data_IF_572851669745
#
_entry.id   IF_572851669745
#
_cell.length_a   1.000
_cell.length_b   1.000
_cell.length_c   1.000
_cell.angle_alpha   90.00
_cell.angle_beta   90.00
_cell.angle_gamma   90.00
#
_symmetry.space_group_name_H-M   'P 1'
#
loop_
_entity.id
_entity.type
_entity.pdbx_description
1 polymer ?
#
# COMPACT_ATOMS: atom_id res chain seq x y z
N UNK A 1 -17.07 6.68 23.33
CA UNK A 1 -16.10 5.54 23.23
C UNK A 1 -15.58 6.23 21.50
N UNK A 2 -14.23 6.69 21.44
CA UNK A 2 -13.94 7.12 20.57
C UNK A 2 -13.82 6.38 19.72
N UNK A 3 -13.33 6.77 18.24
CA UNK A 3 -13.50 5.48 16.53
C UNK A 3 -12.46 6.15 15.77
N UNK A 4 -12.54 7.46 16.05
CA UNK A 4 -11.40 7.88 13.80
C UNK A 4 -11.37 9.39 14.57
N UNK A 5 -10.10 9.70 13.62
CA UNK A 5 -9.96 11.29 13.39
C UNK A 5 -10.28 11.33 12.28
N UNK A 6 -10.71 12.72 11.70
CA UNK A 6 -11.41 13.11 10.04
C UNK A 6 -10.84 14.29 10.44
N UNK A 7 -10.34 15.23 9.03
CA UNK A 7 -10.00 15.92 8.60
C UNK A 7 -11.07 16.45 7.36
N UNK A 8 -11.30 17.54 7.51
CA UNK A 8 -12.00 18.29 6.87
C UNK A 8 -10.89 19.21 5.55
N UNK A 9 -9.90 19.53 5.81
CA UNK A 9 -9.09 20.12 5.21
C UNK A 9 -8.74 21.58 6.07
N UNK A 10 -9.82 21.86 7.31
CA UNK A 10 -9.74 22.87 7.88
C UNK A 10 -9.56 22.88 9.45
N UNK A 11 -10.10 21.96 9.74
CA UNK A 11 -10.74 21.67 10.73
C UNK A 11 -9.95 20.10 11.00
N UNK A 12 -10.01 19.51 12.63
CA UNK A 12 -10.15 17.71 12.90
C UNK A 12 -11.30 17.47 13.47
N UNK A 13 -11.84 16.42 13.32
CA UNK A 13 -12.85 15.89 14.23
C UNK A 13 -12.48 14.54 14.80
N UNK A 14 -13.14 14.57 15.95
CA UNK A 14 -13.32 13.10 16.74
C UNK A 14 -14.46 12.61 16.48
N UNK A 15 -14.71 10.97 15.48
CA UNK A 15 -16.16 10.63 15.59
C UNK A 15 -15.64 9.40 16.69
N UNK A 16 -16.89 9.49 17.61
CA UNK A 16 -17.40 8.94 18.61
C UNK A 16 -18.60 8.02 18.63
N UNK A 17 -18.93 6.94 19.26
CA UNK A 17 -20.14 6.79 19.54
C UNK A 17 -20.17 7.71 21.09
N UNK A 18 -21.01 8.54 21.21
CA UNK A 18 -21.59 10.03 22.34
C UNK A 18 -22.60 8.78 23.80
N UNK A 19 -21.94 8.85 24.46
CA UNK A 19 -22.25 7.36 25.63
C UNK A 19 -23.93 8.82 26.47
N UNK A 20 -23.96 9.72 26.06
CA UNK A 20 -24.88 10.26 26.83
C UNK A 20 -26.36 10.42 25.96
N UNK A 21 -25.96 11.10 24.61
CA UNK A 21 -27.03 10.36 23.60
C UNK A 21 -26.98 9.13 22.81
N UNK A 22 -26.44 8.04 23.33
CA UNK A 22 -26.55 6.77 22.86
C UNK A 22 -26.50 6.64 21.10
N UNK A 23 -25.72 8.01 20.76
CA UNK A 23 -25.63 7.85 19.29
C UNK A 23 -24.37 8.42 18.69
N UNK A 24 -23.74 8.51 17.50
CA UNK A 24 -22.31 8.49 16.84
C UNK A 24 -22.73 10.15 16.73
N UNK A 25 -21.77 10.78 16.89
CA UNK A 25 -21.40 11.97 16.56
C UNK A 25 -19.54 12.73 16.39
N UNK A 26 -19.90 13.58 15.72
CA UNK A 26 -18.47 14.44 15.14
C UNK A 26 -18.55 15.82 16.61
N UNK A 27 -17.20 15.28 16.64
CA UNK A 27 -16.77 16.62 18.25
C UNK A 27 -15.65 17.33 17.51
N UNK A 28 -15.45 18.78 17.00
CA UNK A 28 -14.18 19.37 16.96
C UNK A 28 -13.12 19.41 17.81
N UNK A 29 -12.10 18.82 17.76
CA UNK A 29 -10.87 18.76 18.29
C UNK A 29 -10.19 20.16 19.04
N UNK A 30 -10.63 21.45 18.07
CA UNK A 30 -10.29 22.84 18.82
C UNK A 30 -11.44 23.11 19.63
N UNK A 31 -12.27 22.52 19.60
CA UNK A 31 -13.41 22.75 20.45
C UNK A 31 -13.90 21.62 21.91
N UNK A 32 -12.29 20.76 22.22
CA UNK A 32 -12.28 20.45 23.14
C UNK A 32 -11.81 20.65 24.14
N UNK A 33 -12.20 20.86 25.79
CA UNK A 33 -11.89 21.55 26.70
C UNK A 33 -10.65 20.92 27.43
N UNK A 34 -11.15 19.23 27.64
CA UNK A 34 -10.12 18.64 28.61
C UNK A 34 -10.74 16.99 27.62
N UNK A 35 -9.75 16.15 28.11
CA UNK A 35 -9.63 14.97 27.73
C UNK A 35 -9.23 13.56 28.62
N UNK A 36 -10.01 12.74 29.27
CA UNK A 36 -9.48 12.22 30.37
C UNK A 36 -9.54 11.00 29.75
N UNK A 37 -8.47 9.66 30.13
CA UNK A 37 -8.74 8.11 29.93
C UNK A 37 -9.44 7.80 30.86
N UNK A 38 -10.82 6.96 30.74
CA UNK A 38 -11.26 6.36 31.99
C UNK A 38 -10.90 4.68 32.02
N UNK A 39 -10.52 4.23 33.42
CA UNK A 39 -10.10 2.90 33.52
C UNK A 39 -10.96 1.97 32.47
N UNK A 40 -12.66 2.44 31.98
CA UNK A 40 -13.45 1.58 31.71
C UNK A 40 -12.97 1.35 29.90
N UNK A 41 -12.71 0.34 29.65
CA UNK A 41 -12.58 0.02 28.03
C UNK A 41 -13.32 0.67 27.00
N UNK A 42 -13.43 1.43 26.24
CA UNK A 42 -14.22 1.86 24.83
C UNK A 42 -14.80 0.49 24.20
N UNK A 43 -15.87 0.94 24.14
CA UNK A 43 -16.76 -0.72 23.30
C UNK A 43 -16.34 -0.23 21.92
N UNK A 44 -16.19 -1.17 21.18
CA UNK A 44 -16.33 -0.79 19.74
C UNK A 44 -17.35 -0.89 19.11
N UNK A 45 -17.65 0.79 18.70
CA UNK A 45 -19.28 0.35 18.48
C UNK A 45 -18.81 0.53 16.68
N UNK A 46 -20.04 -0.31 16.35
CA UNK A 46 -19.90 0.08 13.97
C UNK A 46 -20.34 1.12 13.68
N UNK A 47 -19.54 2.69 13.99
CA UNK A 47 -19.81 3.61 13.69
C UNK A 47 -20.09 3.43 11.61
N UNK A 48 -21.38 4.74 11.46
CA UNK A 48 -21.71 4.72 9.76
C UNK A 48 -20.72 4.79 9.17
N UNK A 49 -19.87 4.47 8.11
CA UNK A 49 -19.10 5.35 7.13
C UNK A 49 -19.66 6.42 6.93
N UNK A 50 -19.03 7.52 7.37
CA UNK A 50 -19.43 8.98 6.83
C UNK A 50 -19.18 9.54 5.08
N UNK A 51 -20.22 9.65 5.02
CA UNK A 51 -19.96 10.12 3.41
C UNK A 51 -19.08 10.51 2.69
N UNK A 52 -18.10 11.53 3.54
CA UNK A 52 -17.09 11.81 2.86
C UNK A 52 -15.80 11.07 3.19
N UNK A 53 -15.72 9.96 3.95
CA UNK A 53 -15.02 8.95 4.59
C UNK A 53 -15.04 7.96 3.15
N UNK A 54 -16.62 7.39 2.92
CA UNK A 54 -17.06 6.91 1.80
C UNK A 54 -16.33 7.50 0.22
N UNK A 55 -16.43 8.72 0.29
CA UNK A 55 -15.87 9.15 -1.03
C UNK A 55 -14.47 8.77 -1.03
N UNK A 56 -13.78 9.54 0.09
CA UNK A 56 -12.14 9.43 0.29
C UNK A 56 -11.74 8.05 -0.25
N UNK A 57 -12.24 7.13 0.02
CA UNK A 57 -12.17 5.87 0.23
C UNK A 57 -12.24 5.59 -1.20
N UNK A 58 -13.28 5.32 -2.24
CA UNK A 58 -13.79 5.50 -3.59
C UNK A 58 -12.56 6.03 -4.55
N UNK A 59 -12.02 7.33 -3.75
CA UNK A 59 -11.21 7.91 -4.40
C UNK A 59 -9.57 7.70 -4.57
N UNK A 60 -9.52 7.27 -2.91
CA UNK A 60 -7.95 6.09 -3.14
C UNK A 60 -8.38 4.83 -3.85
N UNK A 61 -9.27 3.92 -4.01
CA UNK A 61 -9.75 3.03 -4.47
C UNK A 61 -10.00 2.64 -6.16
N UNK A 62 -9.99 4.24 -6.40
CA UNK A 62 -10.03 4.47 -8.18
C UNK A 62 -8.91 4.94 -8.61
N UNK A 63 -7.99 5.68 -7.80
CA UNK A 63 -6.71 5.88 -7.78
C UNK A 63 -5.80 4.48 -8.10
N UNK A 64 -6.12 3.75 -7.18
CA UNK A 64 -5.58 2.47 -7.26
C UNK A 64 -5.95 1.51 -8.27
N UNK A 65 -6.74 1.30 -9.07
CA UNK A 65 -7.32 0.79 -9.82
C UNK A 65 -6.63 1.54 -11.19
N UNK A 66 -6.18 2.90 -11.36
CA UNK A 66 -5.30 3.32 -12.61
C UNK A 66 -4.46 3.25 -12.32
N UNK A 67 -3.76 2.45 -11.42
CA UNK A 67 -2.00 2.08 -11.24
C UNK A 67 -2.07 0.95 -11.52
N UNK A 68 -0.86 0.80 -12.62
CA UNK A 68 -0.28 -0.77 -12.96
C UNK A 68 0.24 -1.63 -11.89
N UNK A 69 -0.10 -2.96 -11.70
CA UNK A 69 -0.09 -3.69 -10.70
C UNK A 69 1.07 -4.88 -11.59
N UNK A 70 1.39 -5.54 -10.31
CA UNK A 70 2.65 -6.87 -10.37
C UNK A 70 2.16 -7.48 -9.71
N UNK A 71 2.14 -8.89 -9.95
CA UNK A 71 2.17 -10.00 -8.68
C UNK A 71 3.37 -10.68 -8.90
N UNK A 72 4.20 -10.78 -8.06
CA UNK A 72 5.75 -11.07 -7.61
C UNK A 72 5.71 -12.44 -6.94
N UNK A 73 5.94 -13.20 -7.68
CA UNK A 73 6.81 -14.69 -6.72
C UNK A 73 8.15 -14.45 -6.49
N UNK A 74 8.24 -14.64 -5.48
CA UNK A 74 9.56 -14.55 -4.45
C UNK A 74 10.27 -15.42 -4.27
N UNK A 75 11.69 -15.86 -4.49
CA UNK A 75 12.29 -16.65 -3.06
C UNK A 75 11.87 -16.26 -1.86
N UNK A 76 12.28 -16.95 -0.69
CA UNK A 76 12.67 -16.74 1.05
C UNK A 76 13.28 -15.37 0.99
N UNK A 77 14.58 -15.22 -0.04
CA UNK A 77 15.47 -14.75 -0.14
C UNK A 77 15.14 -13.14 -0.18
N UNK A 78 14.18 -12.63 -1.04
CA UNK A 78 13.22 -11.77 -1.13
C UNK A 78 12.55 -11.11 -0.38
N UNK A 79 12.69 -11.25 0.99
CA UNK A 79 11.70 -11.09 1.97
C UNK A 79 11.66 -9.97 2.39
N UNK A 80 13.15 -9.12 2.55
CA UNK A 80 13.39 -7.50 2.40
C UNK A 80 12.65 -6.61 1.19
N UNK A 81 11.82 -6.99 0.07
CA UNK A 81 11.40 -6.19 -0.86
C UNK A 81 10.11 -6.10 0.06
N UNK A 82 9.34 -7.11 0.49
CA UNK A 82 8.09 -6.89 1.02
C UNK A 82 8.00 -5.73 2.23
N UNK A 83 9.35 -5.53 3.18
CA UNK A 83 9.47 -4.71 3.81
C UNK A 83 9.85 -3.67 3.50
N UNK A 84 10.29 -3.23 2.47
CA UNK A 84 11.37 -1.62 1.72
C UNK A 84 9.65 -1.47 0.61
N UNK A 85 9.11 -2.40 0.29
CA UNK A 85 7.98 -1.60 -0.87
C UNK A 85 6.61 -1.89 -0.06
N UNK A 86 5.49 -0.69 -0.56
CA UNK A 86 4.19 -1.49 -0.50
C UNK A 86 4.00 -1.98 -1.13
N UNK A 87 3.54 -3.28 -0.39
CA UNK A 87 2.93 -4.45 -0.92
C UNK A 87 1.21 -4.13 -0.41
N UNK A 88 0.70 -4.09 -1.76
CA UNK A 88 -1.45 -4.62 -1.50
C UNK A 88 -1.49 -5.77 -0.81
N UNK A 89 -1.19 -6.78 -0.73
CA UNK A 89 -1.04 -7.47 -0.28
C UNK A 89 0.50 -9.45 -0.33
N UNK A 90 0.67 -9.36 0.83
CA UNK A 90 1.85 -10.60 0.79
C UNK A 90 1.27 -11.99 1.33
N UNK A 91 0.96 -12.55 0.29
CA UNK A 91 1.17 -14.30 1.16
C UNK A 91 2.33 -14.93 0.98
N UNK A 92 2.52 -15.86 1.70
CA UNK A 92 3.81 -16.54 2.84
C UNK A 92 3.07 -18.20 2.80
N UNK A 93 3.95 -18.40 0.96
CA UNK A 93 3.27 -20.06 0.42
C UNK A 93 3.56 -21.16 1.54
N UNK A 94 3.46 -22.18 1.35
CA UNK A 94 3.96 -23.23 2.60
C UNK A 94 5.36 -23.84 2.22
N UNK A 95 5.75 -24.08 1.30
CA UNK A 95 7.25 -23.36 0.82
C UNK A 95 8.19 -22.52 0.95
N UNK A 96 7.64 -21.62 1.50
CA UNK A 96 7.97 -20.58 2.32
C UNK A 96 8.44 -19.75 1.29
N UNK A 97 8.39 -19.68 0.03
CA UNK A 97 7.80 -18.22 -1.03
C UNK A 97 6.96 -17.63 -0.78
N UNK A 98 7.19 -16.26 -1.06
CA UNK A 98 6.67 -15.11 -0.84
C UNK A 98 5.91 -14.60 -2.14
N UNK A 99 4.56 -14.77 -2.58
CA UNK A 99 3.48 -14.07 -3.63
C UNK A 99 2.86 -12.46 -3.16
N UNK A 100 3.62 -11.70 -3.54
CA UNK A 100 3.59 -10.01 -3.04
C UNK A 100 2.80 -9.94 -4.61
N UNK A 101 1.97 -8.47 -3.89
CA UNK A 101 1.04 -7.96 -5.13
C UNK A 101 1.57 -6.57 -4.61
N UNK A 102 2.06 -5.70 -5.81
CA UNK A 102 2.54 -4.25 -5.92
C UNK A 102 2.20 -3.28 -6.96
N UNK A 103 1.59 -2.24 -6.26
CA UNK A 103 1.13 -1.27 -7.49
C UNK A 103 2.10 -0.44 -7.28
N UNK A 104 2.85 -0.20 -9.02
CA UNK A 104 3.49 1.20 -9.13
C UNK A 104 2.93 2.03 -9.54
N UNK A 105 3.72 3.41 -9.43
CA UNK A 105 3.66 4.61 -9.85
C UNK A 105 3.53 4.44 -11.27
N UNK A 106 4.11 3.86 -12.08
CA UNK A 106 4.00 3.84 -13.43
C UNK A 106 4.70 2.04 -13.90
N UNK A 107 4.39 1.66 -15.27
CA UNK A 107 5.29 0.81 -15.61
C UNK A 107 6.90 0.40 -15.70
N UNK A 108 7.22 1.88 -15.96
CA UNK A 108 9.14 1.74 -15.97
C UNK A 108 9.46 1.53 -14.34
N UNK A 109 8.97 1.96 -13.36
CA UNK A 109 9.37 1.52 -11.84
C UNK A 109 8.61 0.22 -11.74
N UNK A 110 7.67 -0.27 -12.16
CA UNK A 110 7.90 -1.91 -11.75
C UNK A 110 8.67 -3.20 -12.51
N UNK A 111 9.31 -2.13 -13.75
CA UNK A 111 9.98 -3.21 -14.68
C UNK A 111 11.52 -2.87 -13.66
N UNK A 112 12.11 -1.74 -13.30
CA UNK A 112 12.65 -1.30 -12.44
C UNK A 112 12.76 -2.55 -10.89
N UNK A 113 11.82 -2.42 -10.56
CA UNK A 113 11.88 -3.07 -8.91
C UNK A 113 12.18 -4.57 -9.61
N UNK A 114 11.35 -5.22 -10.90
CA UNK A 114 11.52 -7.15 -11.04
C UNK A 114 12.84 -6.61 -11.56
N UNK A 115 13.64 -5.82 -11.97
CA UNK A 115 14.91 -5.58 -12.37
C UNK A 115 16.28 -6.08 -10.74
N UNK A 116 15.71 -5.07 -10.10
CA UNK A 116 16.23 -5.02 -8.67
C UNK A 116 16.21 -6.67 -7.61
N UNK A 117 15.14 -7.10 -7.90
CA UNK A 117 14.91 -8.76 -7.43
C UNK A 117 15.73 -9.85 -7.95
N UNK A 118 16.63 -9.31 -9.25
CA UNK A 118 17.11 -9.76 -9.97
C UNK A 118 17.03 -11.83 -9.59
N UNK A 119 18.18 -12.53 -9.29
CA UNK A 119 17.98 -14.10 -9.22
C UNK A 119 16.80 -14.52 -7.93
N UNK A 120 16.26 -13.50 -7.18
CA UNK A 120 15.62 -14.36 -5.69
C UNK A 120 13.87 -13.81 -6.90
N UNK A 121 13.86 -13.49 -7.59
CA UNK A 121 12.79 -13.45 -8.40
C UNK A 121 12.20 -14.92 -9.53
N UNK A 122 10.95 -15.53 -8.82
CA UNK A 122 11.15 -16.72 -9.45
C UNK A 122 9.76 -16.51 -10.71
N UNK A 123 8.77 -15.33 -10.46
CA UNK A 123 7.72 -15.29 -11.52
C UNK A 123 7.04 -13.92 -11.28
N UNK A 124 6.62 -13.31 -12.24
CA UNK A 124 5.81 -12.25 -12.30
C UNK A 124 4.66 -12.42 -13.49
N UNK A 125 3.70 -11.32 -12.60
CA UNK A 125 2.12 -10.85 -13.53
C UNK A 125 1.89 -9.71 -13.47
N UNK A 126 1.18 -8.96 -14.76
CA UNK A 126 1.76 -9.92 -15.97
C UNK A 126 2.72 -10.58 -16.67
N UNK A 127 2.80 -11.22 -17.40
CA UNK A 127 3.48 -11.45 -18.01
C UNK A 127 4.70 -10.46 -19.19
N UNK A 128 3.91 -9.89 -19.46
CA UNK A 128 4.37 -8.48 -20.91
C UNK A 128 5.40 -7.45 -19.43
N UNK A 129 5.63 -7.39 -18.37
CA UNK A 129 6.16 -7.03 -17.77
C UNK A 129 7.50 -7.78 -17.55
N UNK A 130 7.77 -9.28 -17.47
CA UNK A 130 8.73 -9.59 -17.54
C UNK A 130 9.41 -10.07 -18.54
N UNK A 131 8.92 -9.19 -19.83
CA UNK A 131 9.15 -9.56 -21.27
C UNK A 131 9.79 -8.36 -21.09
N UNK A 132 9.54 -6.62 -20.35
CA UNK A 132 10.17 -5.26 -20.88
C UNK A 132 11.06 -5.49 -19.70
N UNK A 133 11.01 -6.05 -18.26
CA UNK A 133 12.47 -6.36 -17.91
C UNK A 133 13.89 -7.04 -18.64
N UNK A 134 13.33 -8.14 -19.20
CA UNK A 134 13.99 -8.86 -19.99
C UNK A 134 14.69 -8.19 -21.02
N UNK A 135 14.08 -7.69 -21.71
CA UNK A 135 14.46 -6.66 -23.22
C UNK A 135 15.36 -5.50 -22.22
N UNK A 136 15.24 -4.84 -21.02
CA UNK A 136 15.39 -3.48 -20.37
C UNK A 136 17.06 -4.39 -20.05
N UNK A 137 17.35 -5.40 -19.48
CA UNK A 137 18.05 -5.78 -19.28
C UNK A 137 19.25 -6.68 -20.09
N UNK A 138 18.67 -7.46 -21.55
CA UNK A 138 19.70 -7.33 -21.99
C UNK A 138 20.21 -5.73 -23.33
N UNK A 139 19.30 -4.93 -23.31
CA UNK A 139 19.85 -3.65 -23.81
C UNK A 139 20.86 -3.31 -22.82
N UNK A 140 21.16 -3.19 -21.24
CA UNK A 140 21.90 -3.02 -20.55
C UNK A 140 23.21 -3.30 -20.89
N UNK A 141 23.15 -5.09 -21.20
CA UNK A 141 24.17 -6.03 -20.73
C UNK A 141 25.30 -5.43 -22.43
N UNK A 142 24.81 -5.33 -23.70
CA UNK A 142 24.81 -5.04 -25.08
C UNK A 142 25.32 -3.51 -25.04
N UNK A 143 25.41 -2.69 -23.79
CA UNK A 143 25.61 -1.29 -23.95
C UNK A 143 27.36 -1.84 -23.04
N UNK A 144 26.94 -2.56 -21.95
CA UNK A 144 28.29 -2.45 -21.57
C UNK A 144 29.55 -3.35 -22.21
N UNK A 145 29.08 -4.05 -22.96
CA UNK A 145 29.85 -5.14 -24.14
C UNK A 145 30.60 -4.07 -25.19
N UNK A 146 29.64 -2.89 -25.77
CA UNK A 146 30.16 -2.03 -26.56
C UNK A 146 31.07 -1.13 -26.01
N UNK A 147 30.97 -0.79 -24.76
CA UNK A 147 31.90 0.29 -23.84
C UNK A 147 32.84 -0.44 -23.43
N UNK A 148 33.27 -2.47 -23.10
CA UNK A 148 34.21 -3.23 -23.40
C UNK A 148 35.30 -3.27 -24.14
N UNK A 149 34.33 -2.79 -25.28
CA UNK A 149 35.28 -3.09 -26.99
C UNK A 149 35.80 -1.71 -27.01
N UNK A 150 35.99 -1.02 -26.66
CA UNK A 150 36.37 0.51 -27.14
C UNK A 150 37.50 0.96 -26.36
N UNK A 151 38.10 0.08 -25.44
CA UNK A 151 38.87 0.17 -24.53
C UNK A 151 40.06 -0.58 -24.09
#
# INVERSE_FOLDING_TARGET
DPAQLESDGSHLYLRAWCLSTRAERSFRLDRVLEAEVLDTPATAHRLARSPRARAAQRKREKANTDRPRATLHLDRRARWLTEQVPCESVTQEEDGTLTAVVLGRDEQWLVSLILSCGRDLLGVQPPGLAAQAARAARSALGAYERLGEEG
#
